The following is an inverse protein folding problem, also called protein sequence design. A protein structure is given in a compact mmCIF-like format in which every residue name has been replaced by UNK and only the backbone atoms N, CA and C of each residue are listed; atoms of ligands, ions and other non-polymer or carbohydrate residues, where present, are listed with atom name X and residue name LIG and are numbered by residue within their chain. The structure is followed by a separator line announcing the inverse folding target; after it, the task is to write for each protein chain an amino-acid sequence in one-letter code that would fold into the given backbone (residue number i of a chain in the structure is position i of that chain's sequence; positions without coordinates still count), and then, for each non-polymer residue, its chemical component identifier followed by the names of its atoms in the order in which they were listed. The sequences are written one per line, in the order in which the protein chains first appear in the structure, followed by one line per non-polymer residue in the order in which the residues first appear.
data_IF_675640162530
#
_entry.id   IF_675640162530
#
_cell.length_a   1.000
_cell.length_b   1.000
_cell.length_c   1.000
_cell.angle_alpha   90.00
_cell.angle_beta   90.00
_cell.angle_gamma   90.00
#
_symmetry.space_group_name_H-M   'P 1'
#
loop_
_entity.id
_entity.type
_entity.pdbx_description
1 polymer ?
#
# COMPACT_ATOMS: atom_id res chain seq x y z
N UNK A 1 14.99 3.67 3.41
CA UNK A 1 15.77 3.08 2.49
C UNK A 1 17.09 2.17 3.46
N UNK A 2 17.10 0.85 3.52
CA UNK A 2 17.88 0.25 4.44
C UNK A 2 19.29 -0.32 3.04
N UNK A 3 20.39 -0.09 3.76
CA UNK A 3 21.35 -0.07 2.78
C UNK A 3 22.70 -1.11 3.43
N UNK A 4 22.30 -2.47 3.43
CA UNK A 4 23.58 -3.31 4.26
C UNK A 4 24.42 -3.28 3.38
N UNK A 5 25.86 -3.65 4.06
CA UNK A 5 27.01 -3.57 3.10
C UNK A 5 27.94 -4.44 3.92
N UNK A 6 28.58 -5.55 2.93
CA UNK A 6 29.40 -6.64 3.96
C UNK A 6 28.74 -7.72 4.63
N UNK A 7 29.43 -8.21 5.66
CA UNK A 7 29.12 -9.00 7.03
C UNK A 7 27.63 -8.49 7.24
N UNK A 8 27.14 -6.97 7.17
CA UNK A 8 25.30 -6.69 7.57
C UNK A 8 24.46 -6.94 6.74
N UNK A 9 24.99 -7.16 5.54
CA UNK A 9 23.59 -8.38 4.63
C UNK A 9 22.81 -9.29 5.11
N UNK A 10 24.11 -9.73 6.48
CA UNK A 10 23.31 -11.20 7.11
C UNK A 10 22.25 -10.54 7.88
N UNK A 11 22.24 -9.28 8.31
CA UNK A 11 20.75 -8.66 9.17
C UNK A 11 19.34 -8.07 8.43
N UNK A 12 19.70 -7.95 7.00
CA UNK A 12 19.01 -7.72 6.67
C UNK A 12 17.01 -8.12 6.98
N UNK A 13 17.02 -9.23 7.48
CA UNK A 13 15.65 -9.89 7.26
C UNK A 13 15.18 -9.11 8.73
N UNK A 14 16.00 -8.95 9.98
CA UNK A 14 15.67 -8.41 11.11
C UNK A 14 15.61 -6.79 11.22
N UNK A 15 16.32 -6.60 10.06
CA UNK A 15 16.00 -4.72 9.75
C UNK A 15 14.65 -4.43 8.76
N UNK A 16 14.42 -5.66 8.47
CA UNK A 16 12.93 -5.34 7.21
C UNK A 16 11.64 -5.74 8.19
N UNK A 17 12.13 -6.24 9.38
CA UNK A 17 10.92 -6.63 10.02
C UNK A 17 10.59 -5.74 11.07
N UNK A 18 11.35 -4.31 11.08
CA UNK A 18 10.67 -3.59 11.57
C UNK A 18 9.57 -2.74 11.39
N UNK A 19 8.89 -2.45 12.16
CA UNK A 19 7.92 -1.57 12.07
C UNK A 19 7.95 0.36 10.99
N UNK A 20 7.26 0.62 10.16
CA UNK A 20 7.66 1.41 9.01
C UNK A 20 6.75 2.49 9.22
N UNK A 21 7.07 3.47 9.27
CA UNK A 21 6.29 5.16 9.14
C UNK A 21 6.05 6.02 7.67
N UNK A 22 5.05 6.01 7.23
CA UNK A 22 5.05 6.95 5.64
C UNK A 22 4.11 8.34 6.33
N UNK A 23 4.45 8.97 5.47
CA UNK A 23 3.69 10.39 5.05
C UNK A 23 3.36 10.77 4.07
N UNK A 24 2.60 10.97 3.91
CA UNK A 24 1.77 11.14 2.13
C UNK A 24 0.52 11.83 1.78
N UNK A 25 -0.04 12.57 0.33
CA UNK A 25 -1.35 12.79 0.35
C UNK A 25 -1.44 11.68 -0.81
N UNK A 26 -3.14 11.82 -0.58
CA UNK A 26 -3.91 11.35 -1.75
C UNK A 26 -4.36 11.84 -2.17
N UNK A 27 -5.14 11.73 -3.57
CA UNK A 27 -6.23 12.38 -4.35
C UNK A 27 -7.21 11.43 -4.57
N UNK A 28 -8.27 12.15 -3.92
CA UNK A 28 -9.87 11.13 -4.12
C UNK A 28 -10.29 11.64 -5.22
N UNK A 29 -10.66 10.76 -5.81
CA UNK A 29 -11.78 11.03 -7.22
C UNK A 29 -11.28 10.57 -8.38
N UNK A 30 -9.66 10.25 -8.77
CA UNK A 30 -9.16 9.67 -9.47
C UNK A 30 -8.50 8.26 -9.67
N UNK A 31 -7.89 6.92 -10.36
CA UNK A 31 -7.14 6.16 -10.14
C UNK A 31 -6.73 6.12 -11.19
N UNK A 32 -5.50 5.47 -10.98
CA UNK A 32 -3.92 4.67 -11.76
C UNK A 32 -4.00 3.69 -11.77
N UNK A 33 -3.70 2.97 -12.93
CA UNK A 33 -3.38 1.32 -12.74
C UNK A 33 -2.14 1.02 -11.61
N UNK A 34 -1.20 1.73 -11.56
CA UNK A 34 -0.06 0.92 -10.36
C UNK A 34 -0.71 2.40 -9.34
N UNK A 35 -1.56 2.60 -8.60
CA UNK A 35 -2.37 3.39 -7.47
C UNK A 35 -1.21 4.49 -6.79
N UNK A 36 -0.27 4.84 -7.43
CA UNK A 36 0.70 5.91 -7.61
C UNK A 36 0.28 7.37 -8.56
N UNK A 37 1.48 8.05 -8.58
CA UNK A 37 1.36 8.56 -9.57
C UNK A 37 2.46 8.60 -10.60
N UNK A 38 3.20 7.35 -10.92
CA UNK A 38 4.54 6.78 -11.88
C UNK A 38 3.24 6.25 -13.31
N UNK A 39 1.83 6.71 -13.08
CA UNK A 39 1.19 6.25 -14.28
C UNK A 39 0.07 7.68 -14.15
N UNK A 40 -0.38 7.55 -15.13
CA UNK A 40 -1.63 8.72 -15.81
C UNK A 40 -2.61 7.89 -15.25
N UNK A 41 -3.40 8.93 -15.27
CA UNK A 41 -5.24 8.34 -14.99
C UNK A 41 -5.98 7.65 -15.62
N UNK A 42 -6.18 6.69 -15.30
CA UNK A 42 -7.40 5.93 -15.75
C UNK A 42 -9.21 5.72 -15.98
N UNK A 43 -9.30 6.66 -14.53
CA UNK A 43 -10.50 6.95 -14.70
C UNK A 43 -10.83 8.08 -13.26
N UNK A 44 -11.83 8.93 -13.56
CA UNK A 44 -12.08 10.05 -12.80
C UNK A 44 -13.84 10.14 -12.04
N UNK A 45 -14.41 10.46 -10.83
CA UNK A 45 -15.12 9.98 -9.95
C UNK A 45 -15.70 11.23 -9.32
N UNK A 46 -16.88 11.65 -9.19
CA UNK A 46 -17.56 12.43 -8.43
C UNK A 46 -17.16 12.61 -7.36
N UNK A 47 -16.50 14.08 -6.24
CA UNK A 47 -15.74 13.81 -5.05
C UNK A 47 -16.79 14.74 -4.20
N UNK A 48 -18.02 15.82 -4.50
CA UNK A 48 -18.85 16.65 -3.93
C UNK A 48 -19.56 16.36 -3.18
N UNK A 49 -20.00 15.04 -2.97
CA UNK A 49 -20.21 14.39 -2.00
C UNK A 49 -19.26 13.79 -0.28
N UNK A 50 -18.09 13.63 -0.62
CA UNK A 50 -17.27 13.19 0.57
C UNK A 50 -17.31 14.71 1.50
N UNK A 51 -17.62 14.52 2.76
CA UNK A 51 -17.36 14.85 4.01
C UNK A 51 -16.71 14.49 5.21
N UNK A 52 -15.98 15.51 5.91
CA UNK A 52 -14.93 15.23 7.13
C UNK A 52 -15.43 14.23 7.64
N UNK A 53 -16.78 13.96 8.13
CA UNK A 53 -17.33 13.14 8.50
C UNK A 53 -17.17 11.41 8.22
N UNK A 54 -17.55 11.37 7.12
CA UNK A 54 -17.24 10.61 5.81
C UNK A 54 -15.51 9.86 5.84
N UNK A 55 -15.16 10.91 5.53
CA UNK A 55 -12.96 10.52 5.84
C UNK A 55 -12.73 10.16 7.01
N UNK A 56 -13.29 10.58 7.93
CA UNK A 56 -12.93 10.13 9.87
C UNK A 56 -13.41 8.33 9.77
N UNK A 57 -14.81 8.69 9.44
CA UNK A 57 -15.33 7.06 9.26
C UNK A 57 -14.38 6.09 8.98
N UNK A 58 -14.50 6.36 7.70
CA UNK A 58 -12.67 5.50 6.45
C UNK A 58 -11.71 5.37 7.24
N UNK A 59 -11.29 6.45 7.88
CA UNK A 59 -9.72 6.29 8.75
C UNK A 59 -10.11 5.74 9.64
N UNK A 60 -10.87 5.40 10.48
CA UNK A 60 -10.99 4.30 11.44
C UNK A 60 -10.97 2.97 11.41
N UNK A 61 -11.73 2.78 9.89
CA UNK A 61 -11.52 1.34 9.40
C UNK A 61 -10.26 1.10 9.17
N UNK A 62 -9.34 1.55 9.08
CA UNK A 62 -7.89 1.63 8.85
C UNK A 62 -6.60 1.43 9.11
N UNK A 63 -7.14 1.31 11.08
CA UNK A 63 -6.52 1.63 12.22
C UNK A 63 -6.20 0.24 13.06
N UNK A 64 -5.34 -0.49 13.11
CA UNK A 64 -5.37 -2.04 13.96
C UNK A 64 -4.95 -2.89 13.14
N UNK A 65 -5.40 -4.16 12.98
CA UNK A 65 -5.11 -5.31 12.37
C UNK A 65 -6.14 -5.23 11.13
N UNK A 66 -5.47 -5.07 10.14
CA UNK A 66 -6.63 -5.32 8.77
C UNK A 66 -6.01 -6.57 7.91
N UNK A 67 -7.22 -7.15 6.96
CA UNK A 67 -6.79 -7.70 5.73
C UNK A 67 -6.53 -6.79 4.69
N UNK A 68 -5.70 -6.49 3.88
CA UNK A 68 -5.13 -5.88 2.75
C UNK A 68 -4.55 -6.85 1.85
N UNK A 69 -5.30 -6.24 0.56
CA UNK A 69 -4.96 -7.25 -0.78
C UNK A 69 -3.07 -6.29 -1.71
N UNK A 70 -2.70 -6.74 -2.03
CA UNK A 70 -1.00 -6.44 -2.29
C UNK A 70 -1.63 -5.78 -4.21
N UNK A 71 -1.24 -4.79 -4.08
CA UNK A 71 -1.62 -4.35 -5.47
C UNK A 71 -1.00 -4.82 -6.47
N UNK A 72 -1.46 -5.26 -7.76
CA UNK A 72 -1.04 -5.44 -8.84
C UNK A 72 0.34 -5.30 -9.34
N UNK A 73 0.77 -4.05 -9.36
CA UNK A 73 2.36 -3.57 -8.84
C UNK A 73 2.96 -3.45 -7.74
N UNK A 74 3.15 -5.26 -7.73
CA UNK A 74 4.24 -5.15 -6.42
C UNK A 74 5.07 -6.23 -6.75
N UNK A 75 6.45 -6.29 -5.92
CA UNK A 75 7.64 -7.15 -6.01
C UNK A 75 7.53 -8.55 -5.24
N UNK A 76 5.77 -8.72 -5.24
CA UNK A 76 5.74 -10.10 -4.52
C UNK A 76 5.36 -11.08 -5.63
N UNK A 77 5.96 -12.37 -5.64
CA UNK A 77 5.69 -13.23 -6.70
C UNK A 77 4.71 -13.86 -6.81
N UNK A 78 3.53 -13.87 -8.01
CA UNK A 78 2.46 -14.58 -8.33
C UNK A 78 2.59 -15.90 -7.30
N UNK A 79 2.16 -16.20 -6.54
CA UNK A 79 2.01 -17.70 -6.34
C UNK A 79 1.39 -18.41 -7.42
N UNK A 80 2.09 -19.74 -7.47
CA UNK A 80 0.75 -20.21 -8.63
C UNK A 80 -0.02 -21.23 -7.60
N UNK A 81 -1.40 -20.72 -8.10
CA UNK A 81 -2.61 -21.47 -7.10
C UNK A 81 -2.55 -22.79 -7.00
N UNK A 82 -1.39 -23.22 -5.79
CA UNK A 82 -1.96 -24.46 -5.17
C UNK A 82 -3.31 -24.48 -3.96
N UNK A 83 -4.47 -25.25 -5.04
CA UNK A 83 -5.25 -25.68 -4.16
C UNK A 83 -5.08 -26.62 -3.43
N UNK A 84 -4.95 -26.56 -2.04
CA UNK A 84 -4.91 -27.79 -1.56
C UNK A 84 -6.49 -27.97 -1.07
N UNK A 85 -6.48 -29.63 -1.45
CA UNK A 85 -7.46 -29.86 -0.10
C UNK A 85 -7.61 -29.98 0.90
#
# INVERSE_FOLDING_TARGET
LILCIGKHTKQIDLLMATEKTYTGTILLGKTTPSYDLESEYDAEYPTEHITPEILEAARQQLLGDIQQVPPIFSAKQPFPAITKT
#
